data_IF_731719404907
#
_entry.id   IF_731719404907
#
_cell.length_a   1.000
_cell.length_b   1.000
_cell.length_c   1.000
_cell.angle_alpha   90.00
_cell.angle_beta   90.00
_cell.angle_gamma   90.00
#
_symmetry.space_group_name_H-M   'P 1'
#
loop_
_entity.id
_entity.type
_entity.pdbx_description
1 polymer ?
#
# COMPACT_ATOMS: atom_id res chain seq x y z
N UNK A 1 -3.36 -33.49 -28.63
CA UNK A 1 -2.68 -32.96 -27.56
C UNK A 1 -3.84 -31.49 -27.12
N UNK A 2 -4.56 -30.97 -26.59
CA UNK A 2 -4.50 -30.88 -24.71
C UNK A 2 -4.24 -29.32 -25.29
N UNK A 3 -4.70 -28.59 -24.79
CA UNK A 3 -6.02 -28.83 -23.89
C UNK A 3 -5.53 -27.90 -22.97
N UNK A 4 -5.69 -26.63 -22.70
CA UNK A 4 -5.49 -25.62 -21.55
C UNK A 4 -5.84 -24.15 -21.51
N UNK A 5 -6.58 -23.89 -22.57
CA UNK A 5 -7.19 -22.66 -22.56
C UNK A 5 -8.58 -21.81 -22.34
N UNK A 6 -9.13 -22.68 -21.31
CA UNK A 6 -10.31 -22.59 -21.17
C UNK A 6 -10.88 -22.44 -19.49
N UNK A 7 -10.00 -22.70 -18.62
CA UNK A 7 -10.26 -22.67 -17.65
C UNK A 7 -9.63 -21.68 -16.59
N UNK A 8 -9.07 -20.49 -17.14
CA UNK A 8 -8.71 -19.17 -16.65
C UNK A 8 -9.65 -18.49 -16.35
N UNK A 9 -10.38 -18.47 -18.13
CA UNK A 9 -11.24 -17.00 -18.04
C UNK A 9 -12.90 -17.24 -17.26
N UNK A 10 -13.07 -18.20 -16.68
CA UNK A 10 -14.21 -18.54 -16.13
C UNK A 10 -14.12 -18.56 -14.43
N UNK A 11 -13.28 -17.86 -13.47
CA UNK A 11 -13.11 -17.82 -12.32
C UNK A 11 -12.76 -16.56 -11.56
N UNK A 12 -13.33 -15.24 -12.54
CA UNK A 12 -13.71 -13.94 -12.03
C UNK A 12 -14.55 -13.55 -12.75
N UNK A 13 -16.14 -14.10 -12.30
CA UNK A 13 -17.30 -13.38 -12.75
C UNK A 13 -18.49 -13.74 -11.53
N UNK A 14 -17.94 -14.10 -10.49
CA UNK A 14 -19.04 -14.30 -9.71
C UNK A 14 -18.70 -14.05 -8.23
N UNK A 15 -18.71 -12.74 -7.81
CA UNK A 15 -19.55 -11.96 -6.62
C UNK A 15 -19.47 -10.99 -6.74
N UNK A 16 -20.89 -10.68 -6.63
CA UNK A 16 -21.78 -9.16 -5.62
C UNK A 16 -20.83 -7.62 -6.41
N UNK A 17 -21.65 -7.60 -7.46
CA UNK A 17 -22.34 -5.91 -7.28
C UNK A 17 -22.93 -5.74 -6.13
N UNK A 18 -22.10 -5.26 -5.03
CA UNK A 18 -22.87 -4.36 -4.18
C UNK A 18 -22.73 -2.82 -4.53
N UNK A 19 -24.14 -2.41 -4.81
CA UNK A 19 -24.13 -0.86 -4.82
C UNK A 19 -23.54 -0.29 -3.80
N UNK A 20 -22.70 0.60 -3.39
CA UNK A 20 -22.55 1.85 -2.82
C UNK A 20 -23.91 2.72 -2.62
N UNK A 21 -24.81 2.63 -2.07
CA UNK A 21 -25.93 3.37 -1.88
C UNK A 21 -24.89 4.78 -0.60
N UNK A 22 -24.73 6.07 -1.29
CA UNK A 22 -24.59 7.20 -0.49
C UNK A 22 -25.72 7.19 0.54
N UNK A 23 -25.86 7.22 1.95
CA UNK A 23 -26.72 7.36 3.02
C UNK A 23 -27.10 8.90 3.23
N UNK A 24 -27.72 10.02 2.44
CA UNK A 24 -27.90 11.37 2.56
C UNK A 24 -28.36 10.84 4.37
N UNK A 25 -28.18 12.13 4.78
CA UNK A 25 -28.65 11.86 6.23
C UNK A 25 -29.67 12.60 6.04
N UNK A 26 -30.01 11.33 7.44
CA UNK A 26 -31.80 11.62 8.18
C UNK A 26 -31.20 11.15 9.59
N UNK A 27 -31.66 12.31 10.16
CA UNK A 27 -31.71 12.36 11.56
C UNK A 27 -31.56 11.48 13.05
N UNK A 28 -30.22 10.41 13.79
CA UNK A 28 -31.08 10.10 14.17
C UNK A 28 -30.97 10.68 15.70
N UNK A 29 -32.07 11.01 16.07
CA UNK A 29 -31.94 12.19 17.69
C UNK A 29 -30.98 10.59 18.85
N UNK A 30 -30.32 11.31 19.37
CA UNK A 30 -29.74 10.81 20.23
C UNK A 30 -30.72 10.04 21.15
N UNK A 31 -30.40 8.70 20.93
CA UNK A 31 -31.01 7.73 22.11
C UNK A 31 -31.10 8.42 23.47
N UNK A 32 -31.93 8.76 24.39
CA UNK A 32 -31.75 9.04 25.12
C UNK A 32 -31.78 7.75 26.37
N UNK A 33 -30.57 7.43 26.96
CA UNK A 33 -30.55 6.01 27.85
C UNK A 33 -31.13 6.26 28.64
N UNK A 34 -32.31 5.61 28.82
CA UNK A 34 -33.21 5.65 29.61
C UNK A 34 -32.14 5.04 30.85
N UNK A 35 -32.18 5.72 32.16
CA UNK A 35 -31.62 5.66 33.18
C UNK A 35 -32.33 4.31 33.47
N UNK A 36 -30.83 3.45 33.77
CA UNK A 36 -31.66 1.77 34.18
C UNK A 36 -31.47 2.17 35.58
N UNK A 37 -32.83 2.24 36.40
CA UNK A 37 -32.93 1.61 37.39
C UNK A 37 -32.18 0.43 37.75
N UNK A 38 -31.63 0.85 38.94
CA UNK A 38 -30.21 -0.07 39.28
C UNK A 38 -30.76 -1.07 39.56
N UNK A 39 -30.38 -2.31 38.70
CA UNK A 39 -30.87 -3.57 38.64
C UNK A 39 -30.06 -4.54 39.58
N UNK A 40 -30.66 -5.07 40.26
CA UNK A 40 -30.10 -5.26 41.63
C UNK A 40 -30.06 -7.48 40.84
N UNK A 41 -30.47 -7.82 39.85
CA UNK A 41 -30.66 -8.51 39.09
C UNK A 41 -29.24 -8.85 38.69
N UNK A 42 -27.95 -8.11 38.83
CA UNK A 42 -26.71 -8.49 38.68
C UNK A 42 -26.20 -9.99 39.53
N UNK A 43 -27.30 -10.96 39.05
CA UNK A 43 -27.21 -11.64 39.37
C UNK A 43 -27.16 -12.46 41.04
N UNK A 44 -27.23 -11.56 41.68
CA UNK A 44 -26.97 -11.75 43.11
C UNK A 44 -27.97 -12.46 44.04
N UNK A 45 -29.17 -12.39 43.82
CA UNK A 45 -30.51 -13.61 44.45
C UNK A 45 -29.54 -14.96 44.90
N UNK A 46 -28.92 -14.61 46.22
CA UNK A 46 -28.83 -16.24 47.02
C UNK A 46 -29.92 -16.85 47.23
N UNK A 47 -29.80 -17.87 46.60
CA UNK A 47 -31.13 -18.97 46.92
C UNK A 47 -31.78 -19.04 48.25
N UNK A 48 -31.31 -18.80 49.05
CA UNK A 48 -31.86 -18.43 50.43
C UNK A 48 -32.12 -17.60 50.83
N UNK A 49 -32.15 -16.17 50.26
CA UNK A 49 -32.95 -14.78 50.52
C UNK A 49 -34.02 -14.65 49.51
N UNK A 50 -35.21 -13.57 49.58
CA UNK A 50 -35.79 -12.86 48.40
C UNK A 50 -34.93 -11.77 47.67
N UNK A 51 -36.18 -11.57 47.09
CA UNK A 51 -35.31 -10.19 46.69
C UNK A 51 -35.11 -8.94 47.25
N UNK A 52 -36.18 -8.73 48.02
CA UNK A 52 -36.58 -7.90 49.55
C UNK A 52 -35.76 -7.80 50.49
N UNK A 53 -35.49 -9.72 50.66
CA UNK A 53 -34.39 -9.93 51.95
C UNK A 53 -32.90 -9.23 51.20
N UNK A 54 -32.54 -9.58 50.55
CA UNK A 54 -31.65 -9.44 49.78
C UNK A 54 -31.07 -7.79 49.73
N UNK A 55 -32.48 -6.77 49.35
CA UNK A 55 -32.11 -5.47 49.45
C UNK A 55 -31.94 -4.97 50.85
N UNK A 56 -32.65 -5.84 51.73
CA UNK A 56 -32.70 -5.02 52.82
C UNK A 56 -31.48 -5.36 53.66
N UNK A 57 -30.40 -6.84 53.58
CA UNK A 57 -29.16 -6.93 53.88
C UNK A 57 -28.41 -6.12 53.49
N UNK A 58 -28.01 -6.08 51.78
CA UNK A 58 -26.94 -5.00 51.46
C UNK A 58 -27.29 -3.52 52.05
N UNK A 59 -28.55 -2.76 52.62
CA UNK A 59 -28.54 -1.41 52.50
C UNK A 59 -28.05 -1.75 54.10
N UNK A 60 -28.35 -3.11 55.22
CA UNK A 60 -27.92 -2.82 56.44
C UNK A 60 -26.08 -3.36 55.91
N UNK A 61 -25.67 -3.96 55.54
CA UNK A 61 -23.84 -3.85 55.28
C UNK A 61 -23.68 -2.87 54.91
N UNK A 62 -23.91 -1.67 54.34
CA UNK A 62 -23.41 -0.76 53.62
C UNK A 62 -23.57 0.81 54.64
N UNK A 63 -24.69 0.52 55.39
CA UNK A 63 -25.08 1.84 56.53
C UNK A 63 -24.69 1.61 57.79
N UNK A 64 -24.15 0.17 58.28
CA UNK A 64 -23.37 -0.11 59.30
C UNK A 64 -22.46 0.53 59.64
N UNK A 65 -22.47 1.39 60.98
CA UNK A 65 -23.12 0.70 62.19
C UNK A 65 -24.30 2.05 62.65
N UNK A 66 -24.31 2.83 61.39
CA UNK A 66 -25.34 4.19 61.54
C UNK A 66 -26.81 3.61 61.17
N UNK A 67 -27.98 2.40 61.28
CA UNK A 67 -28.92 2.21 61.99
C UNK A 67 -29.80 2.86 62.56
N UNK A 68 -29.87 4.03 62.54
CA UNK A 68 -30.61 5.04 63.60
C UNK A 68 -30.94 4.67 65.17
N UNK A 69 -29.71 4.46 65.63
CA UNK A 69 -29.73 4.65 67.09
C UNK A 69 -29.42 5.21 67.90
N UNK A 70 -29.34 6.66 68.48
CA UNK A 70 -28.36 7.58 68.63
C UNK A 70 -27.60 7.60 70.29
N UNK A 71 -28.11 6.19 70.46
CA UNK A 71 -28.19 6.03 71.79
C UNK A 71 -26.45 5.09 72.72
N UNK A 72 -26.23 4.79 71.64
CA UNK A 72 -24.99 3.52 71.37
C UNK A 72 -23.50 4.21 71.79
N UNK A 73 -22.87 4.36 72.71
CA UNK A 73 -21.36 5.15 72.20
C UNK A 73 -20.63 4.22 71.24
N UNK A 74 -19.73 4.77 70.66
CA UNK A 74 -18.74 4.84 69.32
C UNK A 74 -17.61 3.59 70.54
N UNK A 75 -17.98 2.45 70.70
CA UNK A 75 -16.55 1.51 70.98
C UNK A 75 -16.89 0.47 69.87
N UNK A 76 -15.36 0.81 69.36
CA UNK A 76 -15.02 -0.16 68.04
C UNK A 76 -15.59 -1.31 68.40
N UNK A 77 -16.67 -1.21 67.04
CA UNK A 77 -17.37 -1.89 66.88
C UNK A 77 -16.49 -3.40 66.08
N UNK A 78 -16.14 -4.74 66.65
CA UNK A 78 -15.44 -5.76 66.15
C UNK A 78 -16.29 -6.07 64.82
N UNK A 79 -15.59 -6.46 63.74
CA UNK A 79 -15.92 -7.11 62.89
C UNK A 79 -17.12 -8.42 63.34
N UNK A 80 -16.70 -9.22 64.18
CA UNK A 80 -17.65 -10.10 64.91
C UNK A 80 -18.95 -9.29 65.31
N UNK A 81 -19.16 -8.48 66.08
CA UNK A 81 -20.70 -8.31 66.37
C UNK A 81 -21.66 -7.78 65.09
N UNK A 82 -20.68 -6.84 64.30
CA UNK A 82 -21.70 -6.98 62.36
C UNK A 82 -22.55 -7.55 61.98
N UNK A 83 -21.88 -8.53 61.46
CA UNK A 83 -22.70 -9.68 61.26
C UNK A 83 -24.01 -10.34 62.22
N UNK A 84 -23.38 -10.17 63.72
CA UNK A 84 -24.71 -10.83 64.50
C UNK A 84 -25.96 -9.96 64.45
N UNK A 85 -25.45 -8.48 64.54
CA UNK A 85 -26.41 -6.92 64.86
C UNK A 85 -27.28 -7.14 63.13
N UNK A 86 -26.44 -7.23 61.87
CA UNK A 86 -27.34 -7.63 60.64
C UNK A 86 -28.10 -9.22 60.63
N UNK A 87 -27.66 -9.83 61.34
CA UNK A 87 -28.39 -11.10 61.31
C UNK A 87 -29.69 -10.67 62.39
N UNK A 88 -29.64 -10.32 63.61
CA UNK A 88 -31.02 -9.95 64.66
C UNK A 88 -31.74 -9.03 63.80
N UNK A 89 -31.52 -7.80 62.73
CA UNK A 89 -32.03 -6.85 62.29
C UNK A 89 -33.14 -7.60 60.87
N UNK A 90 -32.14 -8.43 60.24
CA UNK A 90 -33.00 -9.29 59.18
C UNK A 90 -33.93 -10.50 59.97
N UNK A 91 -33.82 -11.07 61.17
CA UNK A 91 -35.04 -11.92 61.70
C UNK A 91 -35.77 -10.50 62.08
N UNK A 92 -36.04 -9.64 62.65
CA UNK A 92 -36.66 -8.88 63.53
C UNK A 92 -37.78 -8.10 61.92
N UNK A 93 -37.12 -8.12 61.01
CA UNK A 93 -37.85 -7.41 59.75
C UNK A 93 -38.42 -8.69 58.74
N UNK A 94 -38.23 -9.96 58.81
CA UNK A 94 -38.45 -11.28 58.50
C UNK A 94 -38.58 -12.28 59.21
N UNK A 95 -39.46 -12.38 59.96
CA UNK A 95 -39.61 -13.67 60.77
C UNK A 95 -39.56 -15.12 60.23
N UNK A 96 -39.74 -15.18 59.22
CA UNK A 96 -39.31 -16.20 58.37
C UNK A 96 -38.11 -16.32 57.65
N UNK A 97 -37.05 -16.02 58.08
CA UNK A 97 -35.73 -16.08 57.47
C UNK A 97 -34.84 -17.31 58.14
N UNK A 98 -34.74 -18.12 57.55
CA UNK A 98 -33.82 -19.15 57.64
C UNK A 98 -32.23 -18.75 57.83
N UNK A 99 -32.01 -17.76 57.15
CA UNK A 99 -30.03 -17.32 57.07
C UNK A 99 -29.95 -16.57 58.04
N UNK A 100 -28.49 -17.95 58.32
CA UNK A 100 -27.79 -17.42 58.81
C UNK A 100 -26.69 -16.26 59.50
N UNK A 101 -25.81 -16.21 59.97
CA UNK A 101 -24.72 -14.82 60.07
C UNK A 101 -23.82 -15.00 58.85
N UNK A 102 -23.21 -16.71 59.10
CA UNK A 102 -22.16 -17.52 57.62
C UNK A 102 -22.61 -16.99 56.74
N UNK A 103 -24.06 -17.33 56.14
CA UNK A 103 -24.99 -17.14 55.17
C UNK A 103 -24.88 -15.89 55.05
N UNK A 104 -25.48 -15.06 55.33
CA UNK A 104 -25.71 -13.60 54.94
C UNK A 104 -23.63 -12.57 55.33
N UNK A 105 -22.99 -13.25 55.63
CA UNK A 105 -21.54 -12.85 54.94
C UNK A 105 -21.21 -13.48 54.15
N UNK A 106 -21.24 -14.44 53.76
CA UNK A 106 -20.90 -14.82 52.38
C UNK A 106 -21.64 -14.92 50.87
N UNK A 107 -23.01 -14.49 51.07
CA UNK A 107 -23.53 -13.68 50.12
C UNK A 107 -23.03 -12.18 49.96
N UNK A 108 -22.39 -11.47 51.05
CA UNK A 108 -22.08 -10.18 50.63
C UNK A 108 -20.52 -10.01 50.15
N UNK A 109 -19.45 -11.11 50.83
CA UNK A 109 -18.26 -11.29 50.12
C UNK A 109 -18.33 -11.68 48.55
N UNK A 110 -19.30 -13.03 48.25
CA UNK A 110 -19.45 -13.18 46.87
C UNK A 110 -19.39 -12.40 46.39
N UNK A 111 -20.91 -11.59 46.56
CA UNK A 111 -20.66 -10.21 45.54
C UNK A 111 -19.88 -9.40 45.64
N UNK A 112 -19.05 -8.58 46.36
CA UNK A 112 -18.10 -8.15 46.36
C UNK A 112 -16.63 -8.45 45.68
N UNK A 113 -16.75 -9.83 45.45
CA UNK A 113 -15.43 -10.82 44.69
C UNK A 113 -16.39 -10.74 43.15
N UNK A 114 -17.55 -10.80 42.79
CA UNK A 114 -17.95 -10.65 41.51
C UNK A 114 -18.11 -9.33 40.73
N UNK A 115 -18.01 -8.05 41.90
CA UNK A 115 -18.17 -6.82 41.19
C UNK A 115 -16.74 -6.61 41.06
N UNK A 116 -16.05 -6.83 41.74
CA UNK A 116 -14.33 -6.80 41.78
C UNK A 116 -14.21 -7.19 40.49
N UNK A 117 -14.00 -8.98 40.09
CA UNK A 117 -14.39 -9.57 39.05
C UNK A 117 -14.69 -8.85 38.13
N UNK A 118 -15.85 -8.52 37.75
CA UNK A 118 -16.58 -7.70 36.38
C UNK A 118 -16.04 -6.35 36.43
N UNK A 119 -15.08 -5.75 37.82
CA UNK A 119 -14.35 -4.65 36.91
C UNK A 119 -13.29 -5.37 36.26
N UNK A 120 -12.10 -5.75 37.45
CA UNK A 120 -11.32 -6.51 36.49
C UNK A 120 -11.22 -6.73 35.00
N UNK A 121 -12.35 -7.69 34.82
CA UNK A 121 -12.63 -8.00 33.32
C UNK A 121 -13.29 -6.79 32.27
N UNK A 122 -13.91 -6.08 32.86
CA UNK A 122 -13.92 -4.62 32.17
C UNK A 122 -12.29 -3.63 32.09
N UNK A 123 -11.70 -3.72 32.37
CA UNK A 123 -9.83 -3.15 32.41
C UNK A 123 -9.41 -4.01 31.56
N UNK A 124 -9.13 -5.14 31.43
CA UNK A 124 -8.43 -6.30 30.73
C UNK A 124 -9.28 -5.54 29.25
N UNK A 125 -10.53 -5.69 28.89
CA UNK A 125 -11.42 -5.75 27.90
C UNK A 125 -11.36 -4.49 26.55
N UNK A 126 -11.07 -3.36 27.85
CA UNK A 126 -10.57 -1.55 27.56
C UNK A 126 -9.14 -1.70 27.17
N UNK A 127 -8.35 -2.35 27.98
CA UNK A 127 -7.24 -2.55 27.83
C UNK A 127 -6.56 -3.49 26.10
N UNK A 128 -7.33 -4.66 26.26
CA UNK A 128 -7.16 -5.35 24.59
C UNK A 128 -7.37 -4.77 23.25
N UNK A 129 -9.02 -3.83 23.90
CA UNK A 129 -9.49 -3.04 22.58
C UNK A 129 -8.65 -1.60 22.28
N UNK A 130 -7.66 -0.79 23.43
CA UNK A 130 -6.88 0.04 22.81
C UNK A 130 -5.70 -0.57 22.11
N UNK A 131 -5.16 -1.64 22.68
CA UNK A 131 -3.63 -2.34 21.84
C UNK A 131 -4.28 -2.57 21.10
N UNK A 132 -5.29 -3.28 20.69
CA UNK A 132 -5.78 -3.56 19.10
C UNK A 132 -5.89 -2.34 18.57
N UNK A 133 -6.61 -1.27 18.68
CA UNK A 133 -6.55 -0.17 18.16
C UNK A 133 -5.27 0.37 17.62
N UNK A 134 -4.40 0.48 18.71
CA UNK A 134 -3.28 1.06 18.16
C UNK A 134 -2.18 0.38 17.36
N UNK A 135 -2.37 -0.96 17.63
CA UNK A 135 -1.51 -1.53 16.66
C UNK A 135 -2.40 -1.54 15.18
N UNK A 136 -3.83 -1.63 14.84
CA UNK A 136 -3.95 -1.10 13.97
C UNK A 136 -3.80 0.11 13.07
N UNK A 137 -3.68 1.05 13.81
CA UNK A 137 -3.74 3.08 13.19
C UNK A 137 -1.91 2.76 13.16
N UNK A 138 -1.06 1.99 13.83
CA UNK A 138 0.67 2.24 13.26
C UNK A 138 0.81 1.24 12.38
N UNK A 139 -0.21 0.17 12.23
CA UNK A 139 0.15 -0.60 10.45
C UNK A 139 -0.45 0.18 9.64
N UNK A 140 -1.94 0.78 9.44
CA UNK A 140 -2.19 1.99 8.60
C UNK A 140 -1.71 2.86 8.26
N UNK A 141 -0.82 3.57 9.26
CA UNK A 141 -0.23 4.49 8.74
C UNK A 141 1.75 4.25 7.96
N UNK A 142 2.19 3.41 8.30
CA UNK A 142 3.15 2.57 7.88
C UNK A 142 2.90 2.24 6.61
N UNK A 143 1.84 1.20 6.24
CA UNK A 143 1.24 1.31 4.79
C UNK A 143 0.72 2.62 4.10
N UNK A 144 0.41 3.40 4.83
CA UNK A 144 0.18 4.63 3.95
C UNK A 144 1.53 5.37 3.15
N UNK A 145 2.66 5.26 4.55
CA UNK A 145 3.68 5.98 4.09
C UNK A 145 4.60 5.40 3.16
N UNK A 146 4.26 3.46 3.25
CA UNK A 146 4.64 2.93 1.72
C UNK A 146 4.07 3.63 0.88
N UNK A 147 3.03 3.31 0.44
CA UNK A 147 2.42 3.65 -0.10
C UNK A 147 2.48 5.27 -1.35
N UNK A 148 2.70 5.87 -0.05
CA UNK A 148 3.40 7.40 -0.80
C UNK A 148 4.73 7.09 -1.15
N UNK A 149 5.47 6.32 -0.58
CA UNK A 149 6.81 6.27 -1.19
C UNK A 149 6.91 5.60 -2.64
N UNK A 150 6.08 4.58 -2.93
CA UNK A 150 6.12 4.00 -3.91
C UNK A 150 5.07 4.72 -5.22
N UNK A 151 3.91 5.61 -4.66
CA UNK A 151 3.52 6.32 -5.82
C UNK A 151 4.62 7.34 -6.40
N UNK A 152 5.04 7.86 -5.38
CA UNK A 152 6.72 9.35 -5.87
C UNK A 152 7.83 8.29 -6.45
N UNK A 153 7.80 6.96 -6.37
CA UNK A 153 9.14 6.19 -7.15
C UNK A 153 8.24 5.89 -8.75
N UNK A 154 6.77 5.33 -9.30
CA UNK A 154 6.34 4.90 -10.12
C UNK A 154 6.42 6.83 -10.54
N UNK A 155 5.88 8.01 -10.15
CA UNK A 155 5.86 9.18 -10.79
C UNK A 155 7.30 9.39 -11.62
N UNK A 156 8.31 8.95 -10.57
CA UNK A 156 9.72 9.81 -10.95
C UNK A 156 10.00 8.41 -12.43
N UNK A 157 9.58 7.14 -12.29
CA UNK A 157 9.91 5.98 -13.07
C UNK A 157 9.54 6.85 -14.92
N UNK A 158 8.18 7.12 -14.52
CA UNK A 158 6.82 7.53 -15.75
C UNK A 158 7.72 8.81 -16.54
N UNK A 159 8.20 9.83 -15.77
CA UNK A 159 8.85 10.65 -16.33
C UNK A 159 10.19 10.21 -16.77
N UNK A 160 11.01 9.85 -16.75
CA UNK A 160 12.21 8.50 -17.04
C UNK A 160 11.88 8.07 -18.19
N UNK A 161 10.77 7.44 -18.18
CA UNK A 161 10.83 6.72 -19.42
C UNK A 161 9.90 7.50 -20.50
N UNK A 162 9.49 8.31 -20.29
CA UNK A 162 8.90 9.21 -21.17
C UNK A 162 10.36 10.33 -21.76
N UNK A 163 11.48 10.61 -20.89
CA UNK A 163 12.45 11.02 -21.67
C UNK A 163 13.25 9.87 -22.30
N UNK A 164 13.48 8.82 -22.01
CA UNK A 164 13.78 7.97 -22.81
C UNK A 164 13.38 7.33 -24.15
N UNK A 165 12.17 7.69 -24.16
CA UNK A 165 11.58 7.27 -25.74
C UNK A 165 11.19 8.31 -26.39
N UNK A 166 11.70 9.46 -25.59
CA UNK A 166 11.29 10.53 -26.65
C UNK A 166 12.89 10.66 -27.33
N UNK A 167 14.12 10.40 -26.66
CA UNK A 167 15.21 10.41 -27.15
C UNK A 167 16.04 8.92 -27.61
N UNK A 168 15.42 8.20 -27.73
CA UNK A 168 14.39 7.42 -28.75
C UNK A 168 14.00 7.64 -30.07
N UNK A 169 12.88 7.66 -29.74
CA UNK A 169 12.15 8.53 -31.23
C UNK A 169 13.40 9.56 -31.86
N UNK A 170 14.18 10.51 -31.31
CA UNK A 170 14.51 11.37 -32.09
C UNK A 170 16.42 10.80 -32.62
N UNK A 171 16.68 9.78 -31.52
CA UNK A 171 17.77 9.23 -32.40
C UNK A 171 17.79 8.07 -33.62
N UNK A 172 16.19 7.56 -33.96
CA UNK A 172 15.63 6.67 -34.83
C UNK A 172 15.62 7.88 -36.06
N UNK A 173 15.16 9.22 -35.37
CA UNK A 173 14.72 9.98 -36.98
C UNK A 173 16.61 10.16 -37.44
N UNK A 174 17.35 10.26 -36.95
CA UNK A 174 18.33 10.87 -36.72
C UNK A 174 19.33 9.79 -37.26
N UNK A 175 19.17 8.57 -37.40
CA UNK A 175 20.00 7.38 -38.22
C UNK A 175 19.08 7.25 -39.53
N UNK A 176 17.67 8.24 -39.69
CA UNK A 176 17.22 7.38 -40.90
C UNK A 176 18.04 8.98 -41.89
N UNK A 177 17.86 10.00 -41.18
CA UNK A 177 18.89 11.23 -42.06
C UNK A 177 19.71 10.83 -42.27
N UNK A 178 21.16 10.22 -41.13
CA UNK A 178 21.82 9.47 -41.68
C UNK A 178 22.39 8.53 -42.80
N UNK A 179 21.28 7.44 -42.76
CA UNK A 179 21.17 6.42 -44.00
C UNK A 179 20.65 6.86 -45.21
N UNK A 180 19.95 7.90 -45.51
CA UNK A 180 19.51 9.00 -46.56
C UNK A 180 20.77 9.57 -46.77
N UNK A 181 21.55 10.25 -46.34
CA UNK A 181 22.81 10.94 -46.51
C UNK A 181 23.45 9.96 -47.07
N UNK A 182 23.88 9.00 -46.57
CA UNK A 182 25.09 7.84 -46.36
C UNK A 182 24.34 7.12 -48.38
N UNK A 183 23.17 6.90 -48.48
CA UNK A 183 22.91 6.61 -49.84
C UNK A 183 22.60 7.76 -50.82
N UNK A 184 22.57 8.96 -50.99
CA UNK A 184 23.53 9.75 -51.48
C UNK A 184 24.52 10.09 -52.01
N UNK A 185 25.19 9.92 -51.10
CA UNK A 185 26.54 9.70 -51.04
C UNK A 185 27.22 8.47 -52.49
N UNK A 186 26.60 7.48 -51.21
CA UNK A 186 27.49 6.56 -52.48
C UNK A 186 26.64 6.61 -53.72
N UNK A 187 25.52 6.83 -54.24
CA UNK A 187 25.34 7.32 -55.32
C UNK A 187 25.70 8.50 -56.43
N UNK A 188 26.34 9.10 -55.40
CA UNK A 188 27.19 10.12 -56.33
C UNK A 188 28.85 9.99 -55.99
N UNK A 189 29.27 9.38 -55.18
CA UNK A 189 30.72 8.32 -55.77
C UNK A 189 30.65 7.58 -56.69
N UNK A 190 29.33 6.68 -57.33
CA UNK A 190 29.43 5.83 -58.23
C UNK A 190 29.34 6.56 -59.61
N UNK A 191 28.85 7.84 -59.24
CA UNK A 191 28.46 8.58 -60.63
C UNK A 191 30.36 9.20 -60.94
N UNK A 192 30.39 9.75 -59.95
CA UNK A 192 32.43 10.51 -59.89
C UNK A 192 33.20 9.24 -60.23
N UNK A 193 33.08 7.83 -59.76
CA UNK A 193 33.81 7.05 -60.44
C UNK A 193 33.58 6.43 -62.11
N UNK A 194 32.15 6.97 -62.59
CA UNK A 194 31.90 6.26 -63.73
C UNK A 194 32.69 7.88 -64.30
N UNK A 195 32.86 8.93 -63.98
CA UNK A 195 33.11 10.04 -64.95
C UNK A 195 34.96 10.14 -64.82
N UNK A 196 35.66 9.65 -63.76
CA UNK A 196 36.97 9.55 -63.69
C UNK A 196 37.05 8.04 -64.63
N UNK A 197 36.53 7.19 -64.78
CA UNK A 197 36.71 6.17 -65.71
C UNK A 197 36.44 6.69 -67.19
N UNK A 198 35.88 7.03 -67.45
CA UNK A 198 35.58 7.98 -68.54
C UNK A 198 36.52 8.96 -69.11
N UNK A 199 37.23 9.28 -68.25
CA UNK A 199 38.49 10.49 -68.36
C UNK A 199 39.37 9.94 -68.26
N UNK A 200 39.81 8.50 -67.90
CA UNK A 200 41.13 7.68 -68.09
C UNK A 200 41.32 6.96 -69.29
N UNK A 201 40.15 6.64 -69.61
CA UNK A 201 40.07 6.24 -71.16
C UNK A 201 40.42 6.95 -72.29
N UNK A 202 39.42 8.47 -71.66
CA UNK A 202 40.15 9.19 -72.55
C UNK A 202 41.32 9.81 -73.20
N UNK A 203 41.89 10.32 -71.88
CA UNK A 203 43.63 9.87 -71.68
C UNK A 203 44.26 9.12 -72.20
N UNK A 204 43.99 8.30 -71.93
CA UNK A 204 44.75 6.65 -72.85
C UNK A 204 44.92 7.04 -74.21
N UNK A 205 43.31 7.28 -75.10
CA UNK A 205 43.23 7.58 -76.13
C UNK A 205 44.06 8.61 -76.82
N UNK A 206 43.95 10.07 -76.15
CA UNK A 206 44.87 11.24 -76.33
C UNK A 206 46.30 10.66 -76.58
N UNK A 207 46.81 9.72 -75.15
CA UNK A 207 48.17 9.47 -75.07
C UNK A 207 48.58 8.87 -76.15
N UNK A 208 48.21 7.52 -76.91
CA UNK A 208 48.40 6.88 -78.25
C UNK A 208 48.73 7.91 -79.30
N UNK A 209 47.37 8.81 -79.36
CA UNK A 209 47.33 9.88 -80.52
C UNK A 209 48.50 10.58 -80.62
N UNK A 210 48.94 10.87 -79.36
CA UNK A 210 50.22 12.06 -79.24
C UNK A 210 51.55 10.89 -79.58
N UNK A 211 51.14 9.62 -79.02
CA UNK A 211 52.31 8.88 -79.29
C UNK A 211 52.60 8.49 -81.22
N UNK A 212 51.68 8.05 -81.22
CA UNK A 212 51.71 8.10 -83.12
C UNK A 212 51.85 9.34 -83.58
N UNK A 213 51.51 10.43 -83.36
CA UNK A 213 51.72 11.75 -83.60
C UNK A 213 53.52 12.15 -83.77
N UNK A 214 53.96 11.55 -82.70
CA UNK A 214 55.63 11.70 -82.22
C UNK A 214 56.25 11.05 -83.23
N UNK A 215 55.61 9.59 -83.62
CA UNK A 215 56.65 8.41 -84.15
C UNK A 215 56.48 8.94 -85.71
N UNK A 216 55.12 9.39 -86.34
CA UNK A 216 55.70 10.05 -87.43
C UNK A 216 56.25 11.40 -87.79
N UNK A 217 56.61 12.23 -87.00
CA UNK A 217 57.17 13.15 -86.73
C UNK A 217 58.60 13.09 -86.75
N UNK A 218 58.92 11.48 -85.98
CA UNK A 218 60.43 10.98 -85.72
C UNK A 218 61.02 10.82 -87.53
N UNK A 219 59.53 10.08 -87.89
CA UNK A 219 59.93 9.35 -89.61
C UNK A 219 60.40 10.42 -90.67
N UNK A 220 59.26 11.58 -90.36
CA UNK A 220 59.27 12.45 -90.95
C UNK A 220 60.87 13.43 -91.11
N UNK A 221 61.35 13.61 -89.87
CA UNK A 221 62.38 14.28 -89.40
C UNK A 221 64.04 13.31 -90.07
N UNK A 222 63.13 11.77 -90.17
CA UNK A 222 64.78 11.22 -90.57
C UNK A 222 64.49 11.22 -92.15
N UNK A 223 63.58 10.94 -93.08
CA UNK A 223 63.47 10.96 -94.03
C UNK A 223 63.94 12.33 -94.94
N UNK A 224 64.16 13.44 -94.21
CA UNK A 224 64.16 14.64 -94.30
C UNK A 224 65.45 14.77 -94.61
N UNK A 225 66.06 14.28 -93.15
CA UNK A 225 67.56 14.26 -93.27
C UNK A 225 68.51 13.33 -94.14
N UNK A 226 67.21 12.04 -94.49
CA UNK A 226 67.97 11.22 -95.93
C UNK A 226 67.94 11.82 -96.85
N UNK A 227 66.93 12.74 -97.59
CA UNK A 227 67.11 13.41 -98.20
C UNK A 227 68.19 14.55 -98.77
N UNK A 228 67.74 15.30 -97.15
CA UNK A 228 69.30 16.43 -97.63
C UNK A 228 70.60 15.74 -97.79
N UNK A 229 71.22 14.20 -97.44
CA UNK A 229 71.79 13.59 -97.57
C UNK A 229 72.03 13.40 -98.72
N UNK A 230 71.47 13.02 -99.92
CA UNK A 230 71.10 12.34 -100.99
C UNK A 230 71.60 13.78 -102.22
N UNK A 231 70.77 15.13 -101.95
CA UNK A 231 71.29 16.06 -102.32
C UNK A 231 72.76 16.84 -102.33
N UNK A 232 73.05 16.52 -101.05
CA UNK A 232 74.73 17.21 -100.94
C UNK A 232 75.84 16.06 -101.37
N UNK A 233 75.36 15.05 -101.99
CA UNK A 233 76.40 14.13 -102.54
C UNK A 233 76.26 14.18 -104.18
N UNK A 234 75.30 14.70 -104.85
CA UNK A 234 75.32 14.93 -106.27
C UNK A 234 75.60 16.28 -106.96
N UNK A 235 76.60 17.28 -106.05
CA UNK A 235 77.55 18.33 -106.48
C UNK A 235 78.77 17.72 -106.38
#
# INVERSE_FOLDING_TARGET
>A
MLGCDWWIRRRIRGRTRKRWRVNDGAGRQPAVKKQKTEDIRCGTVSFCLTEEQHKVLLTLEQTYPNWADPVTEMSSVHHGKKWASIENEMKARFVSITATRKTLMGICSHRKLKRELNRLRRSVEEREMGERQDATTIDDEQQQQEIRKLKNQVEQLERVNSVLRQEKDDGDKHCVVLQNILSMNKTEADCLKKKVEKKRVKIEALAEELGRVSSNARELRKMLSASLRQDGAGG
#
